data_IF_774864084599
#
_entry.id   IF_774864084599
#
_cell.length_a   1.000
_cell.length_b   1.000
_cell.length_c   1.000
_cell.angle_alpha   90.00
_cell.angle_beta   90.00
_cell.angle_gamma   90.00
#
_symmetry.space_group_name_H-M   'P 1'
#
loop_
_entity.id
_entity.type
_entity.pdbx_description
1 polymer ?
#
# COMPACT_ATOMS: atom_id res chain seq x y z
N UNK A 1 -13.55 -18.97 4.75
CA UNK A 1 -15.03 -18.41 5.20
C UNK A 1 -14.50 -16.85 4.97
N UNK A 2 -15.88 -16.40 3.89
CA UNK A 2 -15.60 -14.54 3.06
C UNK A 2 -15.87 -13.65 4.61
N UNK A 3 -15.23 -12.86 4.99
CA UNK A 3 -15.23 -12.23 6.18
C UNK A 3 -16.10 -10.81 5.47
N UNK A 4 -17.37 -10.40 5.67
CA UNK A 4 -17.70 -9.23 5.36
C UNK A 4 -17.18 -7.96 6.40
N UNK A 5 -16.04 -7.21 5.77
CA UNK A 5 -15.69 -5.96 6.63
C UNK A 5 -16.42 -4.52 5.96
N UNK A 6 -16.42 -3.70 6.53
CA UNK A 6 -16.77 -2.18 6.50
C UNK A 6 -15.60 -1.65 6.61
N UNK A 7 -15.05 -1.17 5.34
CA UNK A 7 -13.79 -0.35 4.91
C UNK A 7 -13.89 1.20 4.29
N UNK A 8 -13.17 1.95 4.65
CA UNK A 8 -13.03 3.40 3.43
C UNK A 8 -12.40 2.75 2.21
N UNK A 9 -13.06 3.30 1.09
CA UNK A 9 -12.18 2.79 0.08
C UNK A 9 -10.68 2.14 -0.24
N UNK A 10 -9.98 3.56 0.51
CA UNK A 10 -8.61 3.48 0.87
C UNK A 10 -8.43 2.31 1.64
N UNK A 11 -8.75 2.08 3.16
CA UNK A 11 -7.97 1.12 3.25
C UNK A 11 -8.49 -0.75 2.91
N UNK A 12 -9.83 -0.41 1.79
CA UNK A 12 -10.41 -1.40 0.59
C UNK A 12 -9.26 -1.96 -0.66
N UNK A 13 -8.56 -0.69 -0.67
CA UNK A 13 -7.30 -0.99 -1.56
C UNK A 13 -6.06 -1.47 -1.00
N UNK A 14 -5.80 -0.73 0.25
CA UNK A 14 -4.83 -1.70 1.32
C UNK A 14 -5.10 -3.09 1.49
N UNK A 15 -6.41 -3.28 2.03
CA UNK A 15 -6.30 -4.62 1.97
C UNK A 15 -6.41 -5.72 0.74
N UNK A 16 -6.77 -5.34 -0.23
CA UNK A 16 -6.46 -5.90 -1.84
C UNK A 16 -4.95 -6.17 -1.65
N UNK A 17 -3.70 -4.80 -1.50
CA UNK A 17 -2.57 -5.05 -1.78
C UNK A 17 -2.05 -5.70 -0.59
N UNK A 18 -2.47 -5.83 0.73
CA UNK A 18 -1.38 -6.59 1.32
C UNK A 18 -2.09 -8.68 1.11
N UNK A 19 -3.11 -8.51 0.13
CA UNK A 19 -3.67 -9.81 -0.48
C UNK A 19 -2.97 -10.39 -1.43
N UNK A 20 -2.34 -9.59 -2.14
CA UNK A 20 -1.49 -9.60 -3.68
C UNK A 20 0.14 -10.14 -3.15
N UNK A 21 0.08 -9.48 -1.99
CA UNK A 21 1.30 -9.17 -1.53
C UNK A 21 2.41 -9.10 -2.48
N UNK A 22 2.84 -8.11 -2.61
CA UNK A 22 3.68 -7.17 -3.82
C UNK A 22 5.05 -7.45 -3.00
N UNK A 23 6.37 -8.00 -3.88
CA UNK A 23 7.49 -7.74 -3.90
C UNK A 23 7.96 -6.98 -3.33
N UNK A 24 7.72 -5.34 -4.38
CA UNK A 24 7.97 -4.04 -4.22
C UNK A 24 6.64 -2.74 -4.10
N UNK A 25 6.92 -2.26 -3.30
CA UNK A 25 5.98 -1.03 -3.58
C UNK A 25 7.09 0.38 -4.04
N UNK A 26 6.85 1.17 -4.43
CA UNK A 26 7.25 2.82 -4.40
C UNK A 26 6.50 4.03 -4.25
N UNK A 27 6.18 4.21 -3.00
CA UNK A 27 5.30 4.95 -2.29
C UNK A 27 5.79 6.32 -2.46
N UNK A 28 4.69 7.41 -2.68
CA UNK A 28 4.72 8.95 -2.54
C UNK A 28 3.61 9.35 -2.07
N UNK A 29 3.51 10.41 -1.20
CA UNK A 29 2.24 10.61 -0.83
C UNK A 29 1.68 11.40 -1.16
N UNK A 30 0.39 11.61 -1.64
CA UNK A 30 -0.20 12.90 -2.23
C UNK A 30 -2.52 12.48 -2.24
N UNK A 31 -2.57 13.75 -0.93
CA UNK A 31 -4.25 13.31 -0.97
C UNK A 31 -4.95 13.50 -2.40
N UNK A 32 -5.94 12.66 -2.29
CA UNK A 32 -6.33 11.87 -0.85
C UNK A 32 -5.89 10.34 -0.88
N UNK A 33 -4.98 10.06 -2.06
CA UNK A 33 -4.77 8.90 -1.55
C UNK A 33 -3.69 8.19 -0.89
N UNK A 34 -3.13 8.95 0.16
CA UNK A 34 -1.79 9.06 1.11
C UNK A 34 -2.31 7.74 2.11
N UNK A 35 -4.03 8.02 2.23
CA UNK A 35 -3.84 6.82 3.54
C UNK A 35 -3.58 5.15 2.94
N UNK A 36 -3.96 5.14 1.62
CA UNK A 36 -3.46 3.75 1.04
C UNK A 36 -2.66 3.41 0.91
N UNK A 37 -1.05 4.05 1.26
CA UNK A 37 0.12 4.07 1.41
C UNK A 37 0.30 3.67 2.70
N UNK A 38 0.13 4.26 3.44
CA UNK A 38 0.21 4.58 5.15
C UNK A 38 -0.42 3.34 5.25
N UNK A 39 -1.95 2.67 5.12
CA UNK A 39 -2.06 1.94 6.00
C UNK A 39 -1.49 0.33 5.42
N UNK A 40 -1.18 0.54 4.05
CA UNK A 40 0.12 -0.60 3.86
C UNK A 40 1.46 -0.49 4.30
N UNK A 41 1.68 0.51 4.12
CA UNK A 41 3.41 0.67 5.68
C UNK A 41 3.29 -0.29 6.22
N UNK A 42 1.84 0.19 7.59
CA UNK A 42 1.66 -0.51 8.44
C UNK A 42 1.43 -2.39 8.52
N UNK A 43 1.41 -2.83 7.52
CA UNK A 43 1.19 -4.23 6.91
C UNK A 43 2.49 -4.97 6.89
N UNK A 44 3.20 -3.83 6.00
CA UNK A 44 4.86 -4.10 5.92
C UNK A 44 5.21 -4.38 7.30
N UNK A 45 5.45 -3.25 8.38
CA UNK A 45 6.18 -3.15 9.76
C UNK A 45 5.26 -3.87 10.23
N UNK A 46 4.39 -4.38 10.65
CA UNK A 46 3.72 -5.33 11.23
C UNK A 46 4.06 -6.92 10.62
N UNK A 47 5.08 -7.06 9.91
CA UNK A 47 5.48 -8.30 8.78
C UNK A 47 3.92 -9.07 8.15
N UNK A 48 3.17 -8.29 8.17
CA UNK A 48 1.66 -9.29 7.22
C UNK A 48 2.33 -9.58 5.82
N UNK A 49 3.01 -8.66 5.49
CA UNK A 49 3.61 -9.01 4.17
C UNK A 49 4.79 -8.39 4.32
N UNK A 50 5.66 -9.29 3.75
CA UNK A 50 7.64 -9.22 3.39
C UNK A 50 7.52 -8.30 1.82
N UNK A 51 7.25 -7.01 1.80
CA UNK A 51 7.41 -6.22 0.96
C UNK A 51 8.31 -5.06 0.72
N UNK A 52 9.56 -5.01 -0.19
CA UNK A 52 10.35 -3.71 -0.11
C UNK A 52 9.69 -2.77 -0.70
N UNK A 53 9.47 -1.42 0.85
CA UNK A 53 9.07 -0.23 0.04
C UNK A 53 10.03 0.74 0.26
N UNK A 54 9.79 1.38 -0.73
CA UNK A 54 10.62 2.31 -1.01
C UNK A 54 10.06 3.93 -1.13
N UNK A 55 10.25 4.62 -0.26
CA UNK A 55 10.00 6.07 -0.25
C UNK A 55 10.51 6.84 -1.80
N UNK A 56 10.03 7.13 -2.72
CA UNK A 56 10.40 8.02 -3.81
C UNK A 56 10.28 9.44 -3.62
N UNK A 57 10.94 10.52 -4.22
CA UNK A 57 10.64 11.80 -4.75
C UNK A 57 9.55 12.21 -4.98
N UNK A 58 8.81 11.58 -6.37
CA UNK A 58 7.91 12.33 -7.04
C UNK A 58 6.83 10.90 -7.52
N UNK A 59 5.41 11.50 -8.04
CA UNK A 59 4.86 10.28 -8.80
C UNK A 59 5.37 9.47 -9.82
N UNK A 60 6.40 10.49 -10.16
CA UNK A 60 7.42 10.02 -12.00
C UNK A 60 8.27 9.01 -11.57
N UNK A 61 8.91 9.19 -9.99
CA UNK A 61 10.34 8.45 -9.76
C UNK A 61 9.26 7.28 -9.38
N UNK A 62 7.61 6.87 -8.61
CA UNK A 62 6.87 5.73 -8.57
C UNK A 62 7.09 5.77 -9.72
N UNK A 63 6.85 5.84 -10.90
CA UNK A 63 6.21 4.76 -12.06
C UNK A 63 7.68 4.68 -12.89
N UNK A 64 8.59 5.28 -12.84
CA UNK A 64 9.72 4.97 -13.09
C UNK A 64 10.21 3.44 -12.44
N UNK A 65 9.98 3.39 -11.29
CA UNK A 65 10.96 2.11 -9.97
C UNK A 65 9.68 1.01 -10.34
N UNK A 66 8.20 1.26 -10.72
CA UNK A 66 7.66 -0.17 -11.50
C UNK A 66 7.63 -0.60 -12.44
#
# INVERSE_FOLDING_TARGET
MTKTRALTGNGAMAEAMRQIHPDVVAAFPITPSTQVIEDFAQFVADGQVQTELITVESEHSAMSAC
#
